data_IF_997636912850
#
_entry.id   IF_997636912850
#
_cell.length_a   1.000
_cell.length_b   1.000
_cell.length_c   1.000
_cell.angle_alpha   90.00
_cell.angle_beta   90.00
_cell.angle_gamma   90.00
#
_symmetry.space_group_name_H-M   'P 1'
#
loop_
_entity.id
_entity.type
_entity.pdbx_description
1 polymer ?
#
# COMPACT_ATOMS: atom_id res chain seq x y z
N UNK A 1 21.12 15.73 37.12
CA UNK A 1 21.48 15.81 36.21
C UNK A 1 20.54 15.35 34.66
N UNK A 2 19.57 16.46 34.39
CA UNK A 2 19.05 15.28 33.02
C UNK A 2 19.36 15.33 32.32
N UNK A 3 19.83 14.50 31.15
CA UNK A 3 20.60 13.66 29.88
C UNK A 3 19.61 14.70 28.83
N UNK A 4 19.99 15.57 28.02
CA UNK A 4 19.32 16.17 26.95
C UNK A 4 18.76 14.78 26.27
N UNK A 5 17.31 14.79 26.03
CA UNK A 5 16.81 14.00 25.08
C UNK A 5 17.31 14.65 23.71
N UNK A 6 17.94 13.72 23.15
CA UNK A 6 18.12 14.21 21.89
C UNK A 6 16.56 14.77 21.14
N UNK A 7 16.40 15.20 21.47
CA UNK A 7 14.83 16.09 20.24
C UNK A 7 15.59 15.91 18.75
N UNK A 8 14.81 14.84 18.50
CA UNK A 8 15.19 14.41 16.76
C UNK A 8 14.34 15.20 16.10
N UNK A 9 14.46 17.07 16.57
CA UNK A 9 13.09 17.46 15.65
C UNK A 9 13.62 17.10 13.82
N UNK A 10 12.91 16.13 13.44
CA UNK A 10 12.40 15.95 12.15
C UNK A 10 12.80 17.47 11.51
N UNK A 11 13.02 18.16 10.90
CA UNK A 11 12.98 19.15 10.38
C UNK A 11 11.55 19.52 9.28
N UNK A 12 11.66 20.65 9.20
CA UNK A 12 9.75 20.57 8.05
C UNK A 12 10.35 19.93 7.08
N UNK A 13 11.37 20.13 6.07
CA UNK A 13 11.89 19.66 4.97
C UNK A 13 12.00 18.03 5.15
N UNK A 14 12.47 17.29 5.86
CA UNK A 14 12.09 16.06 5.85
C UNK A 14 11.07 15.28 6.67
N UNK A 15 10.00 16.17 7.05
CA UNK A 15 8.48 15.04 7.35
C UNK A 15 8.24 15.81 5.78
N UNK A 16 8.65 16.78 4.88
CA UNK A 16 7.68 16.97 3.91
C UNK A 16 7.82 16.32 2.70
N UNK A 17 9.59 15.47 2.47
CA UNK A 17 9.87 14.48 1.91
C UNK A 17 9.40 13.15 2.53
N UNK A 18 9.27 13.02 3.29
CA UNK A 18 8.69 11.94 3.64
C UNK A 18 7.32 11.49 3.61
N UNK A 19 6.45 12.58 4.15
CA UNK A 19 5.14 12.76 3.50
C UNK A 19 4.65 12.45 1.78
N UNK A 20 5.67 12.97 1.05
CA UNK A 20 5.69 13.44 -0.17
C UNK A 20 6.25 11.37 -1.04
N UNK A 21 7.28 11.01 -0.36
CA UNK A 21 7.69 9.97 -0.35
C UNK A 21 6.21 8.66 -0.65
N UNK A 22 5.62 8.76 0.72
CA UNK A 22 4.56 7.80 1.66
C UNK A 22 3.38 8.01 0.49
N UNK A 23 2.90 9.67 -0.32
CA UNK A 23 2.01 9.46 -1.18
C UNK A 23 2.35 9.14 -2.61
N UNK A 24 4.01 8.70 -3.12
CA UNK A 24 4.19 8.13 -4.26
C UNK A 24 4.31 6.70 -3.67
N UNK A 25 4.51 6.08 -2.56
CA UNK A 25 4.34 4.84 -2.06
C UNK A 25 2.70 4.27 -2.25
N UNK A 26 1.89 4.78 -1.79
CA UNK A 26 0.32 4.79 -2.11
C UNK A 26 -0.19 4.88 -3.37
N UNK A 27 0.59 5.29 -4.62
CA UNK A 27 -0.08 5.64 -5.96
C UNK A 27 0.84 4.37 -6.61
N UNK A 28 1.54 3.76 -6.45
CA UNK A 28 2.24 2.40 -6.68
C UNK A 28 1.78 1.56 -6.43
N UNK A 29 0.69 1.45 -4.57
CA UNK A 29 0.08 0.34 -4.48
C UNK A 29 -1.47 0.05 -4.79
N UNK A 30 -1.57 1.50 -5.25
CA UNK A 30 -2.98 1.30 -6.20
C UNK A 30 -3.13 1.25 -7.24
N UNK A 31 -1.74 1.69 -7.97
CA UNK A 31 -1.90 1.16 -9.16
C UNK A 31 -1.38 -0.47 -9.66
N UNK A 32 -0.88 -1.07 -8.64
CA UNK A 32 -0.88 -2.82 -8.55
C UNK A 32 -1.86 -3.70 -7.90
N UNK A 33 -2.93 -2.92 -7.25
CA UNK A 33 -4.03 -3.17 -7.02
C UNK A 33 -5.01 -3.32 -7.85
N UNK A 34 -5.00 -2.34 -9.01
CA UNK A 34 -5.51 -2.58 -10.11
C UNK A 34 -5.23 -3.43 -11.12
N UNK A 35 -4.20 -3.83 -11.61
CA UNK A 35 -3.41 -4.64 -12.15
C UNK A 35 -4.21 -6.07 -11.25
N UNK A 36 -4.04 -6.21 -10.32
CA UNK A 36 -4.46 -7.56 -9.42
C UNK A 36 -6.10 -7.90 -9.78
N UNK A 37 -6.76 -6.68 -9.69
CA UNK A 37 -8.26 -6.71 -9.89
C UNK A 37 -8.30 -7.36 -11.60
N UNK A 38 -7.85 -6.81 -12.55
CA UNK A 38 -8.00 -6.92 -14.00
C UNK A 38 -7.33 -8.24 -14.24
N UNK A 39 -6.22 -8.91 -13.28
CA UNK A 39 -6.05 -10.57 -13.70
C UNK A 39 -7.33 -11.24 -13.20
N UNK A 40 -7.29 -10.92 -11.17
CA UNK A 40 -8.54 -11.53 -11.14
C UNK A 40 -9.92 -11.80 -11.64
N UNK A 41 -10.39 -10.47 -12.21
CA UNK A 41 -11.44 -10.67 -13.48
C UNK A 41 -11.40 -11.13 -14.42
N UNK A 42 -10.07 -11.56 -15.13
CA UNK A 42 -9.63 -12.22 -16.36
C UNK A 42 -9.79 -14.02 -16.04
N UNK A 43 -8.98 -14.10 -14.62
CA UNK A 43 -9.05 -15.13 -14.36
C UNK A 43 -10.44 -16.35 -14.30
N UNK A 44 -11.59 -15.36 -13.44
CA UNK A 44 -12.76 -15.36 -13.04
C UNK A 44 -13.42 -15.94 -14.26
N UNK A 45 -12.89 -14.97 -15.57
CA UNK A 45 -13.91 -15.18 -16.69
C UNK A 45 -13.55 -16.39 -17.45
N UNK A 46 -12.34 -16.85 -17.45
CA UNK A 46 -11.67 -17.89 -17.94
C UNK A 46 -12.60 -19.33 -17.02
N UNK A 47 -12.84 -18.84 -15.64
CA UNK A 47 -13.53 -20.15 -14.81
C UNK A 47 -14.79 -20.20 -14.60
N UNK A 48 -15.83 -19.38 -15.73
CA UNK A 48 -17.39 -19.61 -15.81
C UNK A 48 -16.87 -20.38 -17.28
N UNK A 49 -18.02 -21.06 -17.62
CA UNK A 49 -18.19 -22.56 -17.03
C UNK A 49 -17.03 -23.37 -18.26
N UNK A 50 -15.97 -24.03 -17.98
CA UNK A 50 -15.60 -25.17 -18.68
C UNK A 50 -15.57 -26.27 -18.10
N UNK A 51 -16.83 -26.03 -17.20
CA UNK A 51 -17.48 -27.73 -17.35
C UNK A 51 -17.71 -28.29 -18.64
N UNK A 52 -18.24 -27.99 -19.33
CA UNK A 52 -18.63 -29.03 -20.42
C UNK A 52 -17.34 -29.44 -21.14
N UNK A 53 -16.32 -29.37 -21.48
CA UNK A 53 -15.10 -30.16 -21.76
C UNK A 53 -14.11 -29.73 -21.43
N UNK A 54 -12.83 -30.50 -20.18
CA UNK A 54 -12.09 -30.59 -20.60
C UNK A 54 -10.83 -30.81 -19.06
N UNK A 55 -10.07 -31.44 -19.08
CA UNK A 55 -8.99 -32.06 -18.30
C UNK A 55 -8.71 -31.46 -17.18
N UNK A 56 -8.67 -32.24 -16.08
CA UNK A 56 -8.85 -32.42 -14.70
C UNK A 56 -7.44 -31.65 -14.03
N UNK A 57 -6.50 -31.35 -15.05
CA UNK A 57 -5.40 -30.50 -14.69
C UNK A 57 -5.47 -28.99 -14.69
N UNK A 58 -5.71 -28.34 -15.70
CA UNK A 58 -5.70 -27.42 -16.02
C UNK A 58 -6.88 -26.27 -15.00
N UNK A 59 -7.88 -27.23 -14.76
CA UNK A 59 -8.89 -26.75 -13.56
C UNK A 59 -7.96 -26.60 -12.03
N UNK A 60 -6.77 -26.91 -11.52
CA UNK A 60 -6.57 -26.96 -10.50
C UNK A 60 -5.09 -25.95 -10.70
N UNK A 61 -4.25 -25.28 -11.81
CA UNK A 61 -3.59 -24.75 -12.18
C UNK A 61 -4.14 -22.67 -11.39
N UNK A 62 -5.37 -23.18 -12.30
CA UNK A 62 -6.17 -22.29 -12.31
C UNK A 62 -6.54 -21.70 -10.77
N UNK A 63 -7.07 -22.31 -10.37
CA UNK A 63 -7.27 -22.61 -8.36
C UNK A 63 -6.47 -22.21 -7.50
N UNK A 64 -5.11 -22.57 -8.20
CA UNK A 64 -3.90 -22.24 -7.00
C UNK A 64 -3.73 -20.87 -7.43
N UNK A 65 -3.68 -20.34 -8.75
CA UNK A 65 -3.19 -19.26 -9.30
C UNK A 65 -4.61 -18.19 -8.88
N UNK A 66 -6.00 -18.52 -8.77
CA UNK A 66 -6.86 -17.49 -7.87
C UNK A 66 -6.58 -17.12 -6.54
N UNK A 67 -6.36 -18.57 -5.62
CA UNK A 67 -5.93 -17.91 -4.32
C UNK A 67 -4.71 -17.11 -4.09
N UNK A 68 -3.60 -17.63 -5.16
CA UNK A 68 -2.28 -16.43 -4.95
C UNK A 68 -2.71 -15.06 -4.89
N UNK A 69 -3.22 -14.85 -6.62
CA UNK A 69 -3.86 -13.39 -6.82
C UNK A 69 -4.16 -12.85 -5.18
N UNK A 70 -5.74 -13.53 -4.98
CA UNK A 70 -6.35 -12.68 -4.02
C UNK A 70 -6.01 -12.97 -2.64
N UNK A 71 -4.82 -13.80 -1.91
CA UNK A 71 -3.89 -13.14 -1.36
C UNK A 71 -3.18 -12.01 -1.31
N UNK A 72 -2.63 -11.85 -2.42
CA UNK A 72 -1.80 -10.77 -3.15
C UNK A 72 -2.37 -9.84 -3.03
N UNK A 73 -3.65 -9.37 -3.43
CA UNK A 73 -4.68 -8.21 -3.13
C UNK A 73 -4.99 -8.03 -2.24
N UNK A 74 -5.09 -9.10 -0.68
CA UNK A 74 -5.60 -8.26 0.36
C UNK A 74 -4.30 -7.98 1.14
N UNK A 75 -2.85 -8.38 0.76
CA UNK A 75 -1.50 -7.87 1.71
C UNK A 75 -1.95 -6.45 0.50
N UNK A 76 -1.52 -6.43 -0.38
CA UNK A 76 -1.93 -5.23 -1.02
C UNK A 76 -2.65 -3.76 -0.38
N UNK A 77 -3.65 -4.81 0.10
CA UNK A 77 -4.87 -3.74 0.97
C UNK A 77 -4.26 -3.30 2.40
N UNK A 78 -3.46 -4.35 3.11
CA UNK A 78 -2.97 -3.87 4.00
C UNK A 78 -1.89 -2.87 4.09
N UNK A 79 -1.01 -2.73 3.12
CA UNK A 79 0.09 -2.29 2.63
C UNK A 79 -0.78 -1.11 2.50
N UNK A 80 -1.39 -0.59 2.01
CA UNK A 80 -2.41 0.16 1.04
C UNK A 80 -2.85 1.18 3.14
N UNK A 81 -3.36 -0.09 3.54
CA UNK A 81 -3.94 0.98 4.81
C UNK A 81 -2.59 1.67 5.77
N UNK A 82 -1.95 0.61 5.65
CA UNK A 82 -0.48 1.63 6.88
C UNK A 82 0.33 2.46 5.88
N UNK A 83 0.36 2.83 4.72
CA UNK A 83 1.16 3.47 4.06
C UNK A 83 0.02 4.94 3.98
N UNK A 84 -1.26 5.01 3.75
CA UNK A 84 -2.14 6.26 4.22
C UNK A 84 -1.81 6.71 5.79
N UNK A 85 -2.13 5.87 6.75
CA UNK A 85 -1.96 5.91 8.13
C UNK A 85 -0.75 6.54 8.16
N UNK A 86 0.59 5.94 8.09
CA UNK A 86 1.87 6.67 7.55
C UNK A 86 2.27 8.12 6.82
N UNK A 87 0.79 8.29 5.67
CA UNK A 87 1.03 9.60 5.32
C UNK A 87 0.44 10.68 6.05
N UNK A 88 -0.38 10.33 7.16
CA UNK A 88 -1.53 11.27 7.79
C UNK A 88 -0.32 11.24 9.02
N UNK A 89 -0.04 10.50 9.66
CA UNK A 89 0.99 10.88 10.38
C UNK A 89 2.01 11.78 9.97
N UNK A 90 2.74 11.44 8.59
CA UNK A 90 4.14 12.39 8.24
C UNK A 90 3.32 13.68 8.14
N UNK A 91 2.71 13.91 7.87
CA UNK A 91 1.84 14.89 7.34
C UNK A 91 1.31 15.83 8.49
N UNK A 92 1.18 15.27 9.78
CA UNK A 92 0.55 15.93 11.28
C UNK A 92 1.86 16.46 11.72
N UNK A 93 3.07 15.68 11.23
CA UNK A 93 4.37 16.08 11.69
C UNK A 93 4.96 17.43 10.97
N UNK A 94 5.10 17.67 9.60
CA UNK A 94 5.06 18.37 8.39
C UNK A 94 4.28 19.60 9.37
N UNK A 95 3.14 19.40 9.09
CA UNK A 95 2.62 21.19 10.01
C UNK A 95 2.41 21.02 10.93
N UNK A 96 3.31 20.43 11.98
CA UNK A 96 3.78 21.05 13.30
C UNK A 96 5.25 21.86 13.21
N UNK A 97 5.89 21.01 12.28
CA UNK A 97 7.20 21.48 12.60
C UNK A 97 7.17 22.74 11.54
N UNK A 98 6.17 22.86 10.83
CA UNK A 98 6.14 24.41 9.64
C UNK A 98 5.44 25.29 10.50
N UNK A 99 4.57 24.89 11.49
CA UNK A 99 3.98 25.96 12.39
C UNK A 99 4.76 26.53 13.83
N UNK A 100 6.28 26.25 13.79
CA UNK A 100 7.18 27.17 14.66
C UNK A 100 7.65 28.25 13.79
N UNK A 101 7.30 29.54 13.77
CA UNK A 101 7.82 30.50 13.29
C UNK A 101 8.01 31.43 14.96
N UNK A 102 9.30 31.45 15.54
CA UNK A 102 9.62 32.40 16.50
C UNK A 102 9.27 32.30 17.89
N UNK A 103 10.13 31.71 18.61
CA UNK A 103 10.10 31.80 19.90
C UNK A 103 11.58 33.17 20.29
N UNK A 104 11.13 34.30 20.93
CA UNK A 104 12.01 35.34 20.51
C UNK A 104 13.15 35.27 21.38
#
# INVERSE_FOLDING_TARGET
MSQPMEDRTVTANQARAEYEAKCQEIKGIETAKRYLEELLSKLMQRCEPLVAFHTVGDTMYAVDSFWMLLNMYADAERKLSDAKAARDYTYAVWQSASAEPHRG
#
